data_IF_369941620891
#
_entry.id   IF_369941620891
#
_cell.length_a   1.000
_cell.length_b   1.000
_cell.length_c   1.000
_cell.angle_alpha   90.00
_cell.angle_beta   90.00
_cell.angle_gamma   90.00
#
_symmetry.space_group_name_H-M   'P 1'
#
loop_
_entity.id
_entity.type
_entity.pdbx_description
1 polymer ?
#
# COMPACT_ATOMS: atom_id res chain seq x y z
N UNK A 1 18.20 6.00 -3.35
CA UNK A 1 17.99 4.41 -2.98
C UNK A 1 17.44 4.23 -1.72
N UNK A 2 17.61 4.66 -0.63
CA UNK A 2 16.86 4.61 1.10
C UNK A 2 15.44 4.89 0.62
N UNK A 3 15.33 5.57 -0.19
CA UNK A 3 13.31 6.02 -0.20
C UNK A 3 12.46 5.38 -0.46
N UNK A 4 13.50 4.89 -2.14
CA UNK A 4 12.22 3.57 -2.66
C UNK A 4 12.41 2.49 -1.73
N UNK A 5 13.37 1.97 -1.24
CA UNK A 5 13.50 0.84 -0.06
C UNK A 5 12.45 0.73 0.77
N UNK A 6 12.02 2.35 0.82
CA UNK A 6 11.13 2.70 2.33
C UNK A 6 9.68 2.78 1.37
N UNK A 7 9.59 3.21 0.13
CA UNK A 7 8.04 2.94 -0.27
C UNK A 7 7.71 1.48 -0.63
N UNK A 8 8.58 0.50 -1.04
CA UNK A 8 8.52 -1.10 -1.49
C UNK A 8 8.27 -1.40 0.19
N UNK A 9 8.53 -1.44 1.06
CA UNK A 9 8.36 -1.71 2.69
C UNK A 9 6.98 -1.53 2.78
N UNK A 10 6.80 -0.02 2.77
CA UNK A 10 5.51 0.44 3.34
C UNK A 10 4.13 -0.03 2.26
N UNK A 11 4.52 -0.28 0.69
CA UNK A 11 3.87 -1.19 0.36
C UNK A 11 2.92 -2.59 0.16
N UNK A 12 4.08 -3.10 0.73
CA UNK A 12 4.05 -4.79 1.12
C UNK A 12 3.66 -4.91 2.83
N UNK A 13 3.79 -4.01 3.12
CA UNK A 13 3.04 -3.89 4.71
C UNK A 13 1.59 -3.53 4.41
N UNK A 14 1.14 -3.01 3.62
CA UNK A 14 -0.32 -2.78 3.30
C UNK A 14 -1.07 -3.06 2.25
N UNK A 15 0.09 -4.21 1.46
CA UNK A 15 -0.78 -4.98 0.96
C UNK A 15 -0.71 -6.61 1.76
N UNK A 16 -0.16 -6.63 2.86
CA UNK A 16 -0.52 -7.72 4.03
C UNK A 16 -1.60 -7.34 4.36
N UNK A 17 -1.91 -5.91 4.73
CA UNK A 17 -3.30 -5.69 6.01
C UNK A 17 -4.34 -6.05 4.64
N UNK A 18 -4.18 -5.48 3.55
CA UNK A 18 -5.30 -5.66 2.84
C UNK A 18 -5.63 -7.32 2.43
N UNK A 19 -4.81 -7.80 2.05
CA UNK A 19 -5.24 -9.37 2.28
C UNK A 19 -5.21 -10.25 3.34
N UNK A 20 -5.02 -9.67 4.91
CA UNK A 20 -5.62 -10.25 6.07
C UNK A 20 -6.93 -9.81 6.41
N UNK A 21 -7.25 -8.21 5.91
CA UNK A 21 -8.48 -7.44 6.63
C UNK A 21 -9.50 -8.57 5.26
N UNK A 22 -9.23 -8.85 4.11
CA UNK A 22 -9.91 -9.28 3.42
C UNK A 22 -10.34 -11.37 3.43
N UNK A 23 -9.28 -11.75 4.01
CA UNK A 23 -9.19 -12.88 4.33
C UNK A 23 -9.71 -13.58 5.72
N UNK A 24 -10.15 -12.82 6.74
CA UNK A 24 -11.05 -12.92 8.20
C UNK A 24 -12.00 -11.68 7.58
N UNK A 25 -12.79 -11.27 6.66
CA UNK A 25 -13.85 -10.50 6.58
C UNK A 25 -14.99 -10.93 6.73
N UNK A 26 -15.09 -12.18 6.15
CA UNK A 26 -16.52 -13.15 6.61
C UNK A 26 -16.73 -13.53 7.94
N UNK A 27 -15.63 -13.89 8.55
CA UNK A 27 -15.42 -13.86 9.80
C UNK A 27 -16.12 -12.51 10.65
N UNK A 28 -15.48 -11.69 10.47
CA UNK A 28 -15.72 -10.48 11.13
C UNK A 28 -15.72 -9.30 10.19
N UNK A 29 -16.79 -9.00 9.54
CA UNK A 29 -17.01 -8.38 8.84
C UNK A 29 -16.54 -6.19 8.72
N UNK A 30 -16.06 -5.88 9.72
CA UNK A 30 -15.54 -4.91 10.13
C UNK A 30 -14.04 -4.82 9.76
N UNK A 31 -13.59 -6.09 9.39
CA UNK A 31 -12.19 -6.14 9.03
C UNK A 31 -12.19 -6.04 7.30
N UNK A 32 -13.17 -6.08 6.68
CA UNK A 32 -13.43 -5.48 5.68
C UNK A 32 -12.89 -3.55 5.23
N UNK A 33 -13.00 -2.76 6.65
CA UNK A 33 -12.85 -1.99 6.04
C UNK A 33 -11.46 -1.98 6.23
N UNK A 34 -10.96 -2.33 6.90
CA UNK A 34 -9.31 -2.72 7.54
C UNK A 34 -9.10 -2.98 5.67
N UNK A 35 -8.97 -4.00 5.59
CA UNK A 35 -9.02 -4.54 3.95
C UNK A 35 -8.69 -3.42 2.93
N UNK A 36 -9.84 -2.40 2.82
CA UNK A 36 -9.91 -1.37 2.38
C UNK A 36 -8.94 -0.39 2.27
N UNK A 37 -8.41 -0.11 3.59
CA UNK A 37 -7.82 1.22 4.07
C UNK A 37 -6.06 0.32 3.49
N UNK A 38 -6.08 -0.79 4.04
CA UNK A 38 -4.62 -1.46 3.44
C UNK A 38 -4.99 -1.36 1.87
N UNK A 39 -5.58 -1.51 1.05
CA UNK A 39 -5.47 -1.37 -0.29
C UNK A 39 -5.14 -0.13 -0.99
N UNK A 40 -6.34 1.10 -0.05
CA UNK A 40 -5.97 2.55 -0.15
C UNK A 40 -4.81 2.81 -0.04
N UNK A 41 -3.88 2.62 0.82
CA UNK A 41 -2.35 3.15 1.52
C UNK A 41 -1.80 2.47 0.56
N UNK A 42 -1.89 1.55 -0.45
CA UNK A 42 -0.91 0.65 -0.90
C UNK A 42 -1.10 1.62 -2.59
N UNK A 43 -2.45 1.69 -2.82
CA UNK A 43 -2.35 2.18 -4.05
C UNK A 43 -1.89 3.90 -3.80
N UNK A 44 -2.10 4.58 -3.18
CA UNK A 44 -1.37 6.10 -2.50
C UNK A 44 0.19 5.98 -2.46
N UNK A 45 0.84 5.21 -1.90
CA UNK A 45 1.88 4.88 -2.05
C UNK A 45 2.96 4.50 -3.07
N UNK A 46 2.68 3.42 -3.87
CA UNK A 46 2.79 2.95 -4.96
C UNK A 46 2.37 4.37 -5.96
N UNK A 47 1.41 4.96 -6.27
CA UNK A 47 1.55 5.95 -6.99
C UNK A 47 2.49 7.30 -6.60
N UNK A 48 2.44 7.79 -5.57
CA UNK A 48 3.68 8.01 -5.08
C UNK A 48 5.11 7.92 -5.03
N UNK A 49 5.40 6.70 -5.41
CA UNK A 49 6.49 6.02 -5.40
C UNK A 49 6.80 6.46 -7.21
N UNK A 50 5.84 6.20 -7.82
CA UNK A 50 5.62 6.35 -9.42
C UNK A 50 6.18 7.93 -10.11
N UNK A 51 5.42 8.44 -9.15
CA UNK A 51 5.19 10.22 -9.40
C UNK A 51 6.67 10.89 -9.07
N UNK A 52 7.66 10.04 -7.74
CA UNK A 52 8.61 10.96 -7.10
C UNK A 52 9.98 10.57 -8.72
N UNK A 53 9.48 9.01 -9.34
CA UNK A 53 10.75 8.33 -10.16
C UNK A 53 10.19 9.52 -11.26
N UNK A 54 8.79 9.68 -11.69
CA UNK A 54 9.03 10.41 -12.86
C UNK A 54 10.09 11.83 -12.44
N UNK A 55 9.38 12.18 -11.68
CA UNK A 55 9.69 13.95 -11.24
C UNK A 55 11.66 13.81 -11.47
N UNK A 56 11.93 12.92 -10.69
CA UNK A 56 13.55 12.32 -10.66
C UNK A 56 14.26 12.03 -11.81
N UNK A 57 13.71 11.49 -13.17
CA UNK A 57 14.01 11.92 -14.43
C UNK A 57 14.16 12.82 -15.56
N UNK A 58 13.40 14.00 -15.00
CA UNK A 58 12.91 15.32 -15.47
C UNK A 58 14.34 16.31 -15.53
N UNK A 59 15.51 15.28 -14.45
CA UNK A 59 16.66 16.83 -13.97
C UNK A 59 17.66 15.86 -14.31
#
# INVERSE_FOLDING_TARGET
MLKLILYILIAVISFLLFVTGMLFAEQVPVLTLVGIIGLACFSYTVFNCVLNLLISQDH
#
